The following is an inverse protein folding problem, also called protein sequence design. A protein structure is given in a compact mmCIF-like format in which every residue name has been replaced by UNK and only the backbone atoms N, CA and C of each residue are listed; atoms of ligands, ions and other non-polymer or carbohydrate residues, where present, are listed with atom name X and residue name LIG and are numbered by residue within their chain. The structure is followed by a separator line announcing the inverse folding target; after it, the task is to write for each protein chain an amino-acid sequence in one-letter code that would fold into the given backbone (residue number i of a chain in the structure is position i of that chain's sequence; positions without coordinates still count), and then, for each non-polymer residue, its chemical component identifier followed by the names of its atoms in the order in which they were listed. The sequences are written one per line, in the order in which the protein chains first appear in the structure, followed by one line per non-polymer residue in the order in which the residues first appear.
data_IF_455674298732
#
_entry.id   IF_455674298732
#
_cell.length_a   1.000
_cell.length_b   1.000
_cell.length_c   1.000
_cell.angle_alpha   90.00
_cell.angle_beta   90.00
_cell.angle_gamma   90.00
#
_symmetry.space_group_name_H-M   'P 1'
#
loop_
_entity.id
_entity.type
_entity.pdbx_description
1 polymer ?
#
# COMPACT_ATOMS: atom_id res chain seq x y z
N UNK A 1 8.55 9.25 -26.71
CA UNK A 1 8.52 8.93 -25.29
C UNK A 1 9.41 7.46 -25.33
N UNK A 2 10.48 8.01 -24.75
CA UNK A 2 11.89 6.72 -24.43
C UNK A 2 11.05 5.74 -23.45
N UNK A 3 11.72 4.46 -23.82
CA UNK A 3 10.88 3.18 -23.53
C UNK A 3 11.74 3.21 -21.94
N UNK A 4 11.27 3.82 -20.71
CA UNK A 4 11.75 3.40 -19.60
C UNK A 4 11.20 2.30 -19.52
N UNK A 5 12.64 1.23 -19.11
CA UNK A 5 12.29 -0.45 -18.94
C UNK A 5 10.84 -0.49 -17.88
N UNK A 6 10.00 -1.13 -17.97
CA UNK A 6 8.88 -1.14 -17.03
C UNK A 6 9.29 -2.18 -16.13
N UNK A 7 9.14 -1.69 -14.72
CA UNK A 7 9.30 -3.01 -13.76
C UNK A 7 8.45 -3.92 -13.81
N UNK A 8 8.42 -5.69 -14.19
CA UNK A 8 6.91 -6.06 -13.70
C UNK A 8 6.39 -5.81 -12.41
N UNK A 9 5.15 -6.17 -12.59
CA UNK A 9 4.57 -5.84 -11.57
C UNK A 9 3.99 -7.43 -11.12
N UNK A 10 3.80 -7.46 -9.34
CA UNK A 10 2.88 -8.84 -8.91
C UNK A 10 1.23 -8.37 -9.32
N UNK A 11 0.75 -7.37 -9.36
CA UNK A 11 -0.34 -7.11 -9.79
C UNK A 11 -0.63 -7.49 -11.52
N UNK A 12 0.21 -7.75 -12.38
CA UNK A 12 0.31 -8.48 -13.81
C UNK A 12 -0.32 -9.58 -13.84
N UNK A 13 -0.38 -10.48 -13.03
CA UNK A 13 -0.86 -11.66 -13.00
C UNK A 13 -1.97 -11.72 -12.70
N UNK A 14 -2.41 -10.90 -11.86
CA UNK A 14 -3.85 -10.82 -11.32
C UNK A 14 -4.61 -10.33 -12.47
N UNK A 15 -3.76 -8.59 -13.27
CA UNK A 15 -4.60 -8.66 -13.94
C UNK A 15 -4.52 -9.44 -15.53
N UNK A 16 -3.83 -9.92 -15.27
CA UNK A 16 -4.09 -10.92 -16.86
C UNK A 16 -5.40 -11.98 -16.84
N UNK A 17 -5.60 -12.44 -15.35
CA UNK A 17 -5.81 -13.32 -14.90
C UNK A 17 -7.45 -12.51 -14.52
N UNK A 18 -7.98 -11.63 -14.39
CA UNK A 18 -8.84 -11.08 -14.55
C UNK A 18 -9.84 -10.63 -15.83
N UNK A 19 -8.58 -9.91 -16.48
CA UNK A 19 -8.97 -9.01 -17.85
C UNK A 19 -10.00 -9.95 -18.35
N UNK A 20 -9.61 -11.55 -18.88
CA UNK A 20 -10.45 -11.98 -19.85
C UNK A 20 -11.92 -12.28 -19.45
N UNK A 21 -11.77 -12.18 -18.09
CA UNK A 21 -12.97 -12.43 -17.50
C UNK A 21 -14.38 -11.28 -17.13
N UNK A 22 -14.01 -9.90 -16.65
CA UNK A 22 -14.57 -8.40 -16.29
C UNK A 22 -14.58 -7.88 -17.83
N UNK A 23 -15.75 -7.29 -17.44
CA UNK A 23 -15.70 -6.06 -18.71
C UNK A 23 -15.20 -4.85 -18.39
N UNK A 24 -14.74 -4.36 -17.43
CA UNK A 24 -14.03 -3.26 -16.70
C UNK A 24 -12.85 -3.14 -16.01
N UNK A 25 -11.98 -2.96 -15.44
CA UNK A 25 -11.08 -3.18 -14.20
C UNK A 25 -10.57 -1.47 -14.52
N UNK A 26 -10.69 -0.84 -13.01
CA UNK A 26 -10.36 0.33 -13.23
C UNK A 26 -8.91 0.21 -11.37
N UNK A 27 -8.07 0.53 -12.56
CA UNK A 27 -6.92 0.36 -11.26
C UNK A 27 -6.39 1.76 -9.98
N UNK A 28 -6.19 1.28 -9.47
CA UNK A 28 -6.93 2.12 -7.94
C UNK A 28 -5.34 2.65 -7.30
N UNK A 29 -5.02 3.48 -7.26
CA UNK A 29 -3.59 3.69 -6.42
C UNK A 29 -3.20 5.18 -5.90
N UNK A 30 -2.16 5.37 -5.23
CA UNK A 30 -1.43 6.54 -5.26
C UNK A 30 -0.91 7.06 -6.34
N UNK A 31 -0.86 8.58 -7.00
CA UNK A 31 -0.26 9.06 -7.72
C UNK A 31 1.07 8.21 -8.25
N UNK A 32 1.50 8.41 -9.19
CA UNK A 32 2.81 8.05 -9.38
C UNK A 32 3.57 6.41 -9.73
N UNK A 33 2.44 5.24 -8.63
CA UNK A 33 2.98 4.57 -8.64
C UNK A 33 2.71 2.95 -9.77
N UNK A 34 2.54 3.63 -10.66
CA UNK A 34 2.88 2.81 -12.48
C UNK A 34 1.32 2.94 -13.13
N UNK A 35 0.32 2.81 -13.21
CA UNK A 35 -1.06 2.85 -13.08
C UNK A 35 -1.29 2.39 -14.55
N UNK A 36 -0.82 3.69 -15.21
CA UNK A 36 -0.81 3.98 -16.68
C UNK A 36 -0.28 2.84 -17.53
N UNK A 37 1.28 2.75 -17.01
CA UNK A 37 2.26 2.12 -17.41
C UNK A 37 1.81 0.53 -17.62
N UNK A 38 1.30 0.29 -16.51
CA UNK A 38 0.66 -1.50 -16.13
C UNK A 38 -0.75 -1.53 -16.98
N UNK A 39 -1.57 -0.56 -17.14
CA UNK A 39 -2.67 -0.78 -17.70
C UNK A 39 -2.29 -0.76 -19.87
N UNK A 40 -1.11 0.32 -20.03
CA UNK A 40 -1.21 0.62 -21.41
C UNK A 40 0.14 -0.52 -22.38
N UNK A 41 0.36 -2.01 -21.13
CA UNK A 41 0.68 -3.04 -21.81
C UNK A 41 -0.17 -4.21 -22.16
N UNK A 42 -2.01 -3.92 -21.89
CA UNK A 42 -2.91 -4.64 -22.22
C UNK A 42 -3.90 -4.08 -23.11
N UNK A 43 -3.60 -2.81 -23.55
CA UNK A 43 -4.58 -1.37 -24.17
C UNK A 43 -3.99 -1.51 -25.11
N UNK A 44 -5.00 -2.47 -26.42
CA UNK A 44 -5.22 -2.12 -28.03
C UNK A 44 -5.11 -0.56 -28.70
N UNK A 45 -5.95 0.45 -27.62
CA UNK A 45 -6.39 1.65 -27.53
C UNK A 45 -6.32 2.09 -26.64
N UNK A 46 -6.07 3.54 -26.41
CA UNK A 46 -6.03 4.32 -25.37
C UNK A 46 -6.40 6.03 -25.69
N UNK A 47 -7.04 6.31 -24.45
CA UNK A 47 -8.07 7.54 -24.61
C UNK A 47 -7.13 8.26 -23.01
N UNK A 48 -6.58 9.17 -23.76
CA UNK A 48 -5.61 10.29 -22.49
C UNK A 48 -6.48 11.14 -21.78
N UNK A 49 -7.22 11.37 -20.86
CA UNK A 49 -8.36 12.36 -20.23
C UNK A 49 -7.69 13.45 -19.72
N UNK A 50 -6.41 13.70 -19.40
CA UNK A 50 -5.86 14.65 -19.25
C UNK A 50 -5.11 15.24 -20.70
N UNK A 51 -5.49 14.81 -21.67
CA UNK A 51 -5.18 16.23 -23.28
C UNK A 51 -6.99 16.32 -23.28
N UNK A 52 -6.52 17.65 -23.42
CA UNK A 52 -7.82 18.36 -23.91
C UNK A 52 -8.83 17.65 -25.19
N UNK A 53 -8.00 17.34 -26.38
CA UNK A 53 -8.24 16.62 -27.41
C UNK A 53 -9.04 15.49 -27.34
N UNK A 54 -8.82 14.87 -26.63
CA UNK A 54 -8.95 13.45 -26.16
C UNK A 54 -10.65 13.59 -25.49
N UNK A 55 -10.54 14.67 -24.85
CA UNK A 55 -11.82 14.83 -23.59
C UNK A 55 -12.73 15.59 -24.78
N UNK A 56 -12.35 16.49 -25.79
CA UNK A 56 -13.28 17.31 -26.40
C UNK A 56 -13.75 16.05 -27.59
N UNK A 57 -12.80 15.00 -27.58
CA UNK A 57 -13.62 13.86 -28.90
C UNK A 57 -14.51 12.99 -28.36
N UNK A 58 -14.42 12.60 -27.18
CA UNK A 58 -15.35 11.90 -26.54
C UNK A 58 -16.38 12.48 -26.30
N UNK A 59 -16.43 13.68 -26.09
CA UNK A 59 -17.55 14.36 -25.04
C UNK A 59 -18.91 14.23 -26.73
N UNK A 60 -17.67 14.91 -27.77
CA UNK A 60 -18.59 14.88 -28.97
C UNK A 60 -19.28 13.81 -29.77
N UNK A 61 -18.45 12.49 -29.54
CA UNK A 61 -18.78 11.41 -29.37
C UNK A 61 -18.34 10.47 -29.17
N UNK A 62 -19.37 9.69 -27.81
CA UNK A 62 -19.62 9.00 -27.38
C UNK A 62 -19.38 7.53 -27.58
N UNK A 63 -19.71 7.03 -28.77
CA UNK A 63 -19.76 5.93 -29.43
C UNK A 63 -18.58 5.88 -29.74
N UNK A 64 -17.56 6.21 -29.53
CA UNK A 64 -16.20 6.10 -29.42
C UNK A 64 -16.04 4.29 -28.76
N UNK A 65 -16.17 4.84 -27.60
CA UNK A 65 -15.94 3.59 -26.68
C UNK A 65 -16.39 2.38 -27.68
N UNK A 66 -17.68 2.16 -28.21
CA UNK A 66 -17.75 1.15 -29.18
C UNK A 66 -17.30 0.58 -29.48
N UNK A 67 -16.42 1.58 -30.81
CA UNK A 67 -16.00 1.31 -31.90
C UNK A 67 -14.44 1.13 -31.43
N UNK A 68 -14.09 1.67 -30.82
CA UNK A 68 -12.29 1.46 -30.22
C UNK A 68 -11.88 -0.36 -30.56
N UNK A 69 -10.50 -0.22 -30.48
CA UNK A 69 -10.23 -1.73 -30.21
C UNK A 69 -10.33 -2.25 -28.57
N UNK A 70 -10.69 -3.19 -28.22
CA UNK A 70 -10.71 -3.76 -27.33
C UNK A 70 -9.07 -4.52 -26.59
N UNK A 71 -8.53 -4.70 -25.04
CA UNK A 71 -8.92 -3.90 -24.25
C UNK A 71 -8.54 -2.47 -24.64
N UNK A 72 -9.63 -1.22 -24.10
CA UNK A 72 -9.49 0.22 -24.14
C UNK A 72 -9.22 0.73 -23.08
N UNK A 73 -7.90 1.15 -22.94
CA UNK A 73 -7.23 2.16 -21.76
C UNK A 73 -8.20 3.42 -21.54
N UNK A 74 -8.97 3.94 -20.74
CA UNK A 74 -9.28 5.25 -20.29
C UNK A 74 -8.27 5.86 -18.93
N UNK A 75 -7.45 6.60 -19.80
CA UNK A 75 -6.36 7.42 -18.75
C UNK A 75 -6.79 8.60 -17.58
N UNK A 76 -6.75 8.42 -16.62
CA UNK A 76 -6.75 9.94 -15.99
C UNK A 76 -8.43 10.07 -16.05
N UNK A 77 -9.40 9.01 -15.76
CA UNK A 77 -10.71 9.06 -16.12
C UNK A 77 -11.26 10.06 -15.27
N UNK A 78 -10.72 10.52 -14.27
CA UNK A 78 -11.17 11.55 -13.39
C UNK A 78 -11.15 13.33 -13.87
N UNK A 79 -10.34 13.04 -14.82
CA UNK A 79 -10.09 14.72 -15.33
C UNK A 79 -12.11 14.73 -16.76
N UNK A 80 -12.39 13.62 -16.65
CA UNK A 80 -13.52 13.62 -17.59
C UNK A 80 -14.74 12.74 -16.94
N UNK A 81 -15.23 13.19 -15.49
CA UNK A 81 -16.22 12.50 -15.10
C UNK A 81 -17.04 11.58 -15.51
N UNK A 82 -18.24 12.11 -16.68
CA UNK A 82 -18.87 11.75 -17.56
C UNK A 82 -18.37 10.20 -18.23
N UNK A 83 -16.54 9.85 -18.73
CA UNK A 83 -16.31 8.92 -19.28
C UNK A 83 -16.70 7.56 -18.32
N UNK A 84 -16.60 7.39 -16.95
CA UNK A 84 -17.48 6.62 -15.89
C UNK A 84 -19.14 5.83 -16.32
N UNK A 85 -19.56 6.78 -16.33
CA UNK A 85 -20.78 6.30 -16.70
C UNK A 85 -21.17 5.92 -17.95
N UNK A 86 -20.06 6.23 -19.23
CA UNK A 86 -20.23 5.76 -20.82
C UNK A 86 -19.75 4.59 -20.44
N UNK A 87 -18.64 4.00 -19.49
CA UNK A 87 -18.10 2.78 -19.91
C UNK A 87 -19.15 1.98 -19.05
N UNK A 88 -19.19 2.48 -18.11
CA UNK A 88 -20.71 1.52 -17.21
C UNK A 88 -22.07 1.20 -18.15
N UNK A 89 -22.72 2.30 -19.14
CA UNK A 89 -23.50 1.92 -19.93
C UNK A 89 -23.07 1.10 -21.01
N UNK A 90 -21.81 0.94 -21.34
CA UNK A 90 -21.20 0.51 -22.13
C UNK A 90 -20.85 -1.37 -21.55
N UNK A 91 -20.60 -1.45 -20.44
CA UNK A 91 -20.46 -2.87 -20.18
C UNK A 91 -22.43 -3.13 -19.63
N UNK A 92 -23.10 -2.74 -19.36
CA UNK A 92 -24.73 -2.65 -19.40
C UNK A 92 -24.94 -3.48 -20.79
N UNK A 93 -24.50 -3.02 -21.82
CA UNK A 93 -25.27 -3.65 -23.15
C UNK A 93 -23.83 -4.61 -23.46
N UNK A 94 -22.49 -4.93 -23.19
CA UNK A 94 -22.08 -5.90 -23.28
C UNK A 94 -21.54 -6.20 -22.26
N UNK A 95 -21.58 -7.41 -21.41
CA UNK A 95 -20.89 -7.56 -20.26
C UNK A 95 -19.72 -9.14 -20.34
N UNK A 96 -18.79 -8.79 -21.72
CA UNK A 96 -18.06 -9.46 -22.00
C UNK A 96 -16.91 -9.34 -21.63
N UNK A 97 -16.43 -9.84 -20.77
CA UNK A 97 -15.04 -9.39 -20.19
C UNK A 97 -13.63 -9.06 -21.16
N UNK A 98 -12.89 -8.09 -21.01
CA UNK A 98 -11.98 -7.81 -21.89
C UNK A 98 -12.16 -6.05 -22.93
N UNK A 99 -13.06 -5.24 -22.12
CA UNK A 99 -13.24 -4.45 -22.80
C UNK A 99 -12.71 -3.05 -22.12
N UNK A 100 -12.83 -2.69 -21.09
CA UNK A 100 -11.65 -1.44 -20.41
C UNK A 100 -11.07 -2.07 -19.56
N UNK A 101 -10.06 -0.94 -19.61
CA UNK A 101 -8.69 -0.79 -18.11
C UNK A 101 -9.12 1.01 -17.92
N UNK A 102 -9.36 1.79 -16.91
CA UNK A 102 -9.31 2.58 -16.20
C UNK A 102 -8.46 2.77 -15.38
N UNK A 103 -7.59 4.10 -15.57
CA UNK A 103 -6.62 4.34 -14.04
C UNK A 103 -6.92 6.23 -14.24
N UNK A 104 -6.79 6.28 -12.79
CA UNK A 104 -6.80 7.52 -12.33
C UNK A 104 -6.68 7.86 -10.84
N UNK A 105 -6.91 9.18 -10.57
CA UNK A 105 -7.14 9.36 -8.99
C UNK A 105 -8.37 9.36 -9.12
N UNK A 106 -8.88 9.22 -7.24
CA UNK A 106 -10.06 9.77 -6.86
C UNK A 106 -10.56 10.62 -7.61
N UNK A 107 -12.12 10.68 -8.20
CA UNK A 107 -12.17 12.14 -8.66
C UNK A 107 -13.06 13.24 -7.44
N UNK A 108 -13.11 14.15 -8.07
CA UNK A 108 -13.40 15.16 -7.26
C UNK A 108 -14.69 14.96 -6.51
N UNK A 109 -14.54 15.96 -5.11
CA UNK A 109 -15.45 15.47 -4.00
C UNK A 109 -17.09 16.10 -4.74
N UNK A 110 -17.16 16.56 -5.54
CA UNK A 110 -18.23 17.45 -6.00
C UNK A 110 -18.63 16.50 -7.56
N UNK A 111 -18.10 15.68 -7.87
CA UNK A 111 -18.39 14.57 -8.75
C UNK A 111 -19.54 13.80 -8.62
N UNK A 112 -20.48 14.00 -9.66
CA UNK A 112 -21.46 12.88 -9.34
C UNK A 112 -20.95 11.69 -10.45
N UNK A 113 -20.58 10.74 -9.85
CA UNK A 113 -20.26 9.39 -10.58
C UNK A 113 -21.21 8.17 -9.87
N UNK A 114 -21.49 7.47 -10.87
CA UNK A 114 -22.28 6.01 -10.04
C UNK A 114 -21.47 5.40 -9.64
N UNK A 115 -21.87 4.10 -8.63
CA UNK A 115 -21.05 3.62 -8.09
C UNK A 115 -19.80 2.46 -8.89
N UNK A 116 -20.99 2.22 -9.94
CA UNK A 116 -19.73 1.24 -11.37
C UNK A 116 -20.13 0.15 -10.44
N UNK A 117 -20.69 -0.28 -9.62
CA UNK A 117 -21.18 -1.85 -8.77
C UNK A 117 -21.73 -2.57 -9.51
N UNK A 118 -21.40 -3.91 -9.79
CA UNK A 118 -21.10 -4.71 -10.28
C UNK A 118 -20.69 -4.97 -11.84
N UNK A 119 -20.15 -3.37 -12.49
CA UNK A 119 -19.66 -3.61 -13.81
C UNK A 119 -18.35 -2.94 -13.94
N UNK A 120 -17.67 -2.07 -13.19
CA UNK A 120 -16.20 -1.96 -13.20
C UNK A 120 -15.75 -2.20 -11.28
N UNK A 121 -14.85 -3.51 -11.43
CA UNK A 121 -14.09 -3.33 -10.84
C UNK A 121 -12.71 -3.04 -10.25
N UNK A 122 -12.41 -2.64 -9.18
CA UNK A 122 -11.14 -2.17 -8.71
C UNK A 122 -10.32 -3.28 -7.87
N UNK A 123 -9.07 -3.10 -8.54
CA UNK A 123 -7.77 -3.77 -8.43
C UNK A 123 -6.73 -2.60 -7.97
N UNK A 124 -6.64 -2.81 -6.76
CA UNK A 124 -5.37 -1.92 -6.13
C UNK A 124 -4.24 -2.55 -6.83
N UNK A 125 -3.47 -0.99 -6.83
CA UNK A 125 -2.09 -0.76 -6.55
C UNK A 125 -0.91 0.11 -5.99
N UNK A 126 -0.45 -0.77 -5.54
CA UNK A 126 1.00 -0.63 -4.62
C UNK A 126 1.97 0.12 -5.14
N UNK A 127 3.01 0.55 -4.05
CA UNK A 127 4.29 1.08 -4.74
C UNK A 127 4.70 -0.46 -4.72
N UNK A 128 6.56 -0.05 -5.23
CA UNK A 128 6.69 -1.71 -5.34
C UNK A 128 6.91 -1.97 -4.26
N UNK A 129 6.38 -4.14 -4.52
CA UNK A 129 7.14 -4.35 -2.98
C UNK A 129 8.39 -4.81 -2.91
N UNK A 130 9.42 -5.18 -1.83
CA UNK A 130 10.38 -5.48 -2.28
C UNK A 130 10.94 -6.78 -2.88
N UNK A 131 9.79 -7.43 -3.31
CA UNK A 131 10.25 -8.20 -4.17
C UNK A 131 10.35 -8.12 -5.76
N UNK A 132 9.31 -6.99 -5.67
CA UNK A 132 9.11 -6.60 -7.31
C UNK A 132 10.59 -5.92 -7.04
N UNK A 133 11.27 -5.14 -6.27
CA UNK A 133 12.42 -4.44 -6.13
C UNK A 133 13.71 -5.11 -6.30
N UNK A 134 13.33 -6.48 -6.14
CA UNK A 134 14.75 -7.45 -5.81
C UNK A 134 14.32 -8.97 -6.52
N UNK A 135 14.21 -8.76 -7.63
CA UNK A 135 13.23 -10.24 -7.61
C UNK A 135 13.98 -11.94 -8.14
N UNK A 136 15.15 -11.62 -8.07
CA UNK A 136 16.10 -12.36 -7.81
C UNK A 136 16.19 -13.28 -6.53
N UNK A 137 15.93 -12.83 -5.27
CA UNK A 137 15.89 -13.26 -3.80
C UNK A 137 15.08 -14.49 -3.53
N UNK A 138 14.31 -14.61 -3.90
CA UNK A 138 12.90 -14.99 -3.17
C UNK A 138 13.15 -16.69 -2.89
N UNK A 139 13.42 -17.26 -1.53
CA UNK A 139 12.91 -18.42 -1.51
C UNK A 139 11.88 -19.08 -0.37
N UNK A 140 10.97 -18.70 -0.17
CA UNK A 140 9.54 -18.33 0.58
C UNK A 140 8.42 -17.63 0.07
N UNK A 141 7.62 -18.57 -0.06
CA UNK A 141 6.27 -18.15 -0.83
C UNK A 141 5.48 -17.80 0.27
N UNK A 142 4.52 -16.69 0.56
CA UNK A 142 3.29 -16.52 1.35
C UNK A 142 2.23 -17.42 0.97
N UNK A 143 2.17 -17.61 -0.56
CA UNK A 143 1.26 -18.46 -1.06
C UNK A 143 1.16 -20.07 0.27
N UNK A 144 2.37 -20.63 -0.13
CA UNK A 144 2.92 -22.16 0.27
C UNK A 144 2.79 -21.74 1.93
N UNK A 145 3.22 -20.75 2.86
CA UNK A 145 2.94 -20.09 4.28
C UNK A 145 1.33 -20.34 4.26
N UNK A 146 0.55 -20.12 3.74
CA UNK A 146 -0.91 -20.30 4.20
C UNK A 146 -1.61 -21.63 3.74
N UNK A 147 -0.59 -22.05 2.66
CA UNK A 147 -1.46 -23.69 3.07
C UNK A 147 -1.50 -24.29 3.81
N UNK A 148 -2.74 -25.54 4.20
CA UNK A 148 -2.76 -26.20 5.43
C UNK A 148 -1.45 -27.41 5.36
N UNK A 149 -0.31 -27.31 4.41
CA UNK A 149 0.81 -28.17 4.75
C UNK A 149 2.00 -27.34 5.62
N UNK A 150 2.74 -27.84 6.05
CA UNK A 150 3.75 -27.51 6.69
C UNK A 150 5.11 -27.26 5.79
N UNK A 151 5.51 -26.34 5.29
CA UNK A 151 6.85 -25.79 4.47
C UNK A 151 7.98 -25.85 5.13
N UNK A 152 9.13 -26.61 4.29
CA UNK A 152 10.26 -26.40 5.03
C UNK A 152 10.92 -24.89 4.16
N UNK A 153 11.33 -24.28 5.94
CA UNK A 153 11.73 -22.98 5.27
C UNK A 153 13.12 -23.23 5.07
N UNK A 154 14.00 -22.66 4.55
CA UNK A 154 15.73 -22.88 4.51
C UNK A 154 16.03 -21.67 2.72
N UNK A 155 16.91 -21.13 3.21
CA UNK A 155 17.64 -20.44 2.68
C UNK A 155 18.58 -19.08 2.53
N UNK A 156 19.13 -18.44 2.46
CA UNK A 156 20.32 -17.32 2.49
C UNK A 156 20.12 -16.09 1.65
N UNK A 157 20.39 -15.40 2.43
CA UNK A 157 20.61 -14.03 1.15
C UNK A 157 21.88 -13.39 1.78
N UNK A 158 22.06 -12.27 0.77
CA UNK A 158 23.43 -11.07 0.95
C UNK A 158 23.07 -10.16 1.70
N UNK A 159 21.47 -9.46 1.14
CA UNK A 159 21.18 -8.27 1.44
C UNK A 159 21.40 -8.35 3.43
N UNK A 160 21.88 -6.90 3.40
CA UNK A 160 22.54 -6.47 4.93
C UNK A 160 21.41 -5.60 5.29
N UNK A 161 21.60 -5.21 6.24
CA UNK A 161 20.86 -3.96 7.17
C UNK A 161 20.79 -2.69 6.42
N UNK A 162 22.28 -2.44 5.82
CA UNK A 162 22.08 -1.40 5.04
C UNK A 162 21.48 -1.04 3.72
N UNK A 163 21.54 -2.31 2.96
CA UNK A 163 20.38 -2.46 1.95
C UNK A 163 19.22 -2.08 2.22
N UNK A 164 18.35 -2.87 3.50
CA UNK A 164 16.89 -2.52 3.80
C UNK A 164 16.91 -1.05 4.26
N UNK A 165 18.00 -0.23 4.90
CA UNK A 165 17.54 0.89 4.82
C UNK A 165 17.49 2.01 3.70
N UNK A 166 19.01 1.50 3.35
CA UNK A 166 18.52 1.95 1.60
C UNK A 166 17.34 2.16 0.97
N UNK A 167 16.36 0.82 0.69
CA UNK A 167 15.28 0.63 0.26
C UNK A 167 14.20 1.23 0.82
N UNK A 168 13.77 1.51 2.04
CA UNK A 168 13.16 2.35 2.92
C UNK A 168 13.45 3.76 2.65
N UNK A 169 14.53 4.14 1.95
CA UNK A 169 14.63 5.65 1.64
C UNK A 169 14.54 6.00 0.25
N UNK A 170 14.67 5.07 -0.28
CA UNK A 170 14.88 5.33 -1.70
C UNK A 170 12.75 5.61 -2.88
N UNK A 171 12.10 5.02 -1.84
CA UNK A 171 10.98 4.80 -2.16
C UNK A 171 10.54 3.58 -3.37
N UNK A 172 9.60 2.69 -2.78
CA UNK A 172 8.91 2.08 -3.76
C UNK A 172 8.24 2.71 -5.41
N UNK A 173 7.59 4.11 -5.51
CA UNK A 173 7.27 4.71 -6.88
C UNK A 173 8.34 4.72 -7.84
N UNK A 174 7.83 4.28 -8.90
CA UNK A 174 8.95 3.49 -10.02
C UNK A 174 9.68 4.97 -10.51
N UNK A 175 8.79 6.11 -10.43
CA UNK A 175 9.48 7.53 -10.99
C UNK A 175 10.37 7.85 -10.06
N UNK A 176 10.22 7.69 -8.86
CA UNK A 176 11.36 7.73 -7.78
C UNK A 176 12.13 7.29 -7.35
N UNK A 177 12.21 5.63 -7.73
CA UNK A 177 12.97 4.95 -7.62
C UNK A 177 14.64 4.80 -8.25
N UNK A 178 14.37 5.88 -9.50
CA UNK A 178 15.14 5.62 -10.32
C UNK A 178 16.58 7.10 -9.98
N UNK A 179 15.99 8.07 -9.07
CA UNK A 179 16.91 8.96 -8.93
C UNK A 179 17.66 8.52 -7.85
N UNK A 180 18.85 8.88 -7.64
CA UNK A 180 20.19 8.44 -6.26
C UNK A 180 20.08 9.69 -5.66
N UNK A 181 20.66 9.71 -4.51
CA UNK A 181 21.05 10.78 -3.60
C UNK A 181 20.26 11.95 -3.64
N UNK A 182 20.74 13.10 -3.77
CA UNK A 182 19.73 14.54 -3.44
C UNK A 182 18.61 14.85 -4.72
N UNK A 183 18.62 13.64 -5.85
CA UNK A 183 17.80 14.12 -6.57
C UNK A 183 16.65 12.95 -6.47
N UNK A 184 16.67 11.50 -5.48
CA UNK A 184 15.66 11.09 -5.21
C UNK A 184 14.91 12.16 -3.92
N UNK A 185 15.63 12.35 -2.84
CA UNK A 185 14.70 13.21 -2.12
C UNK A 185 14.67 14.35 -2.55
N UNK A 186 14.76 15.51 -3.13
CA UNK A 186 13.80 16.24 -4.06
C UNK A 186 12.88 16.08 -4.84
N UNK A 187 13.13 14.73 -5.78
CA UNK A 187 11.71 14.08 -5.99
C UNK A 187 10.67 13.75 -4.99
N UNK A 188 10.91 13.12 -3.57
CA UNK A 188 10.10 12.73 -2.84
C UNK A 188 9.58 14.19 -1.83
N UNK A 189 10.44 15.29 -2.09
CA UNK A 189 9.58 16.63 -1.21
C UNK A 189 9.01 17.35 -2.67
N UNK A 190 9.19 17.15 -3.89
CA UNK A 190 8.08 17.94 -5.08
C UNK A 190 7.01 16.90 -4.56
N UNK A 191 6.67 15.31 -4.71
CA UNK A 191 5.97 14.98 -4.38
C UNK A 191 5.35 15.14 -3.15
N UNK A 192 5.71 15.58 -2.38
CA UNK A 192 5.06 16.00 -0.97
C UNK A 192 4.08 17.09 -0.88
N UNK A 193 4.89 17.83 -2.08
CA UNK A 193 4.55 19.72 -2.11
C UNK A 193 3.48 19.20 -3.32
N UNK A 194 3.40 18.83 -4.26
CA UNK A 194 2.31 18.66 -5.49
C UNK A 194 0.93 18.36 -4.49
N UNK A 195 0.91 17.05 -3.34
CA UNK A 195 -0.14 16.46 -2.70
C UNK A 195 -0.54 17.74 -1.91
N UNK A 196 0.24 18.95 -1.23
CA UNK A 196 -0.09 19.87 -0.51
C UNK A 196 -0.74 21.27 -1.31
N UNK A 197 0.17 21.24 -2.42
CA UNK A 197 -0.46 22.37 -3.17
C UNK A 197 -1.41 22.18 -4.26
N UNK A 198 -1.30 21.06 -4.96
CA UNK A 198 -2.63 20.88 -5.58
C UNK A 198 -3.30 19.54 -5.99
N UNK A 199 -2.90 18.43 -5.13
CA UNK A 199 -3.97 17.62 -5.23
C UNK A 199 -4.91 17.85 -4.04
N UNK A 200 -4.95 18.04 -3.02
CA UNK A 200 -5.76 18.77 -2.32
C UNK A 200 -6.81 19.54 -3.02
N UNK A 201 -6.25 20.27 -4.11
CA UNK A 201 -6.97 21.32 -4.66
C UNK A 201 -8.34 20.85 -5.57
N UNK A 202 -7.65 19.89 -6.43
CA UNK A 202 -8.18 18.85 -7.20
C UNK A 202 -9.80 17.79 -6.65
N UNK A 203 -9.05 17.73 -5.11
CA UNK A 203 -10.19 17.03 -4.34
C UNK A 203 -11.38 17.93 -3.62
N UNK A 204 -11.38 19.75 -4.45
CA UNK A 204 -12.17 20.56 -3.70
C UNK A 204 -12.11 20.94 -2.66
N UNK A 205 -10.78 20.59 -1.89
CA UNK A 205 -10.47 21.15 -0.61
C UNK A 205 -9.20 22.01 -0.92
N UNK A 206 -9.69 23.66 -1.04
CA UNK A 206 -8.55 24.73 -0.50
C UNK A 206 -7.82 24.90 0.73
N UNK A 207 -6.32 24.34 0.89
CA UNK A 207 -5.54 24.31 1.90
C UNK A 207 -5.25 25.38 2.15
N UNK A 208 -5.79 26.54 3.07
CA UNK A 208 -5.61 27.93 3.70
C UNK A 208 -4.19 28.01 4.15
N UNK A 209 -3.84 27.15 4.74
CA UNK A 209 -2.35 27.10 5.54
C UNK A 209 -1.49 25.83 5.23
N UNK A 210 -0.82 25.24 4.43
CA UNK A 210 -0.03 24.14 3.43
C UNK A 210 1.14 24.15 4.68
N UNK A 211 1.54 24.78 5.36
CA UNK A 211 2.33 24.19 6.49
C UNK A 211 1.45 23.75 7.36
N UNK A 212 0.56 23.75 7.92
CA UNK A 212 -0.30 23.24 8.88
C UNK A 212 -0.73 21.90 8.60
N UNK A 213 -1.26 21.69 6.93
CA UNK A 213 -0.85 20.07 6.14
C UNK A 213 0.11 19.65 6.63
N UNK A 214 1.49 20.10 5.97
CA UNK A 214 2.77 19.45 6.49
C UNK A 214 2.91 19.00 7.52
N UNK A 215 2.70 19.77 8.72
CA UNK A 215 2.82 19.67 10.38
C UNK A 215 1.79 18.60 10.53
N UNK A 216 0.77 17.98 10.06
CA UNK A 216 -0.42 17.19 10.39
C UNK A 216 0.26 15.40 9.45
N UNK A 217 1.19 15.86 8.16
CA UNK A 217 1.40 14.80 7.68
C UNK A 217 2.80 14.47 8.36
N UNK A 218 3.48 15.24 9.11
CA UNK A 218 4.55 14.87 9.69
C UNK A 218 4.06 14.19 11.27
N UNK A 219 3.45 14.88 11.43
CA UNK A 219 2.96 14.09 12.93
C UNK A 219 2.52 12.80 12.74
N UNK A 220 1.41 12.55 11.42
CA UNK A 220 0.86 10.91 11.15
C UNK A 220 1.92 9.98 10.88
N UNK A 221 3.02 10.62 10.36
CA UNK A 221 4.37 10.05 9.82
C UNK A 221 5.20 9.44 11.04
N UNK A 222 5.11 10.57 11.98
CA UNK A 222 5.55 9.81 13.73
C UNK A 222 5.16 9.08 14.23
N UNK A 223 3.65 8.69 13.82
CA UNK A 223 2.55 7.59 14.39
C UNK A 223 2.47 6.23 13.53
N UNK A 224 3.45 6.36 12.40
CA UNK A 224 3.92 4.86 11.53
C UNK A 224 3.84 4.10 12.47
N UNK A 225 3.35 2.71 12.22
CA UNK A 225 3.82 1.33 12.87
C UNK A 225 2.97 1.68 14.27
N UNK A 226 1.42 2.39 14.90
CA UNK A 226 1.62 2.21 16.28
C UNK A 226 0.08 2.72 15.69
N UNK A 227 -0.94 2.45 16.71
CA UNK A 227 -2.24 2.91 17.06
C UNK A 227 -2.54 4.07 17.75
N UNK A 228 -1.75 4.69 17.17
CA UNK A 228 -2.20 6.44 18.27
C UNK A 228 -3.16 6.98 17.60
N UNK A 229 -3.98 7.50 18.52
CA UNK A 229 -5.64 7.72 18.27
C UNK A 229 -5.05 9.35 17.44
N UNK A 230 -6.43 9.36 16.55
CA UNK A 230 -6.56 10.95 16.26
C UNK A 230 -6.03 12.19 16.63
N UNK A 231 -6.65 12.05 17.73
CA UNK A 231 -6.53 13.37 18.91
C UNK A 231 -5.11 13.37 19.06
N UNK A 232 -3.99 12.44 19.02
CA UNK A 232 -2.54 12.56 19.39
C UNK A 232 -1.89 12.88 17.99
N UNK A 233 -2.34 12.29 17.07
CA UNK A 233 -1.78 12.78 15.62
C UNK A 233 -2.31 14.23 15.74
N UNK A 234 -3.26 14.65 15.50
CA UNK A 234 -3.81 16.07 15.65
C UNK A 234 -2.96 17.48 16.82
N UNK A 235 -2.79 16.62 17.83
CA UNK A 235 -2.24 17.17 19.08
C UNK A 235 -0.69 17.46 18.72
N UNK A 236 0.03 16.11 18.05
CA UNK A 236 1.10 15.91 17.64
C UNK A 236 1.84 17.26 16.48
N UNK A 237 0.75 17.66 15.99
CA UNK A 237 0.61 18.66 14.50
C UNK A 237 1.01 19.75 14.86
N UNK A 238 0.55 20.46 16.06
CA UNK A 238 1.42 21.69 16.42
C UNK A 238 2.00 22.19 18.10
N UNK A 239 3.21 21.24 18.12
CA UNK A 239 4.08 21.44 19.32
C UNK A 239 4.13 22.87 19.46
N UNK A 240 3.26 23.54 20.43
CA UNK A 240 3.49 25.15 21.42
C UNK A 240 3.09 26.14 19.74
N UNK A 241 2.75 25.92 19.05
CA UNK A 241 1.76 27.00 17.83
C UNK A 241 0.16 27.25 18.54
N UNK A 242 0.12 28.29 18.00
CA UNK A 242 -1.45 29.06 18.38
C UNK A 242 -2.08 28.87 17.96
N UNK A 243 -2.12 28.03 16.51
CA UNK A 243 -3.51 27.55 15.54
C UNK A 243 -2.84 26.23 15.55
N UNK A 244 -3.65 25.32 16.22
CA UNK A 244 -3.69 23.84 16.31
C UNK A 244 -4.93 23.44 14.77
N UNK A 245 -5.17 22.67 14.42
CA UNK A 245 -5.62 22.61 13.46
C UNK A 245 -6.88 22.04 14.45
N UNK A 246 -8.67 22.72 14.02
CA UNK A 246 -10.03 21.86 14.30
C UNK A 246 -10.05 20.31 14.09
N UNK A 247 -11.00 20.27 15.05
CA UNK A 247 -11.21 18.43 14.69
C UNK A 247 -11.48 18.39 13.14
N UNK A 248 -12.28 19.05 13.22
CA UNK A 248 -13.12 18.96 11.32
C UNK A 248 -11.85 19.10 10.37
N UNK A 249 -10.89 20.06 10.39
CA UNK A 249 -9.78 20.31 9.78
C UNK A 249 -9.00 19.28 9.58
N UNK A 250 -8.68 18.15 10.88
CA UNK A 250 -8.32 17.38 10.93
C UNK A 250 -8.83 15.87 10.15
N UNK A 251 -10.20 15.56 10.47
CA UNK A 251 -11.25 14.93 9.80
C UNK A 251 -10.78 15.17 7.52
N UNK A 252 -11.07 16.66 7.26
CA UNK A 252 -10.90 16.65 6.60
C UNK A 252 -9.44 16.34 5.38
N UNK A 253 -8.29 16.68 6.26
CA UNK A 253 -7.29 16.32 6.00
C UNK A 253 -7.09 14.50 5.63
N UNK A 254 -7.66 13.99 7.07
CA UNK A 254 -7.80 12.44 6.34
C UNK A 254 -7.81 12.48 5.62
N UNK A 255 -8.97 13.12 5.31
CA UNK A 255 -10.27 11.96 4.43
C UNK A 255 -9.81 12.29 2.45
N UNK A 256 -9.16 13.26 2.57
CA UNK A 256 -8.32 13.48 1.39
C UNK A 256 -7.11 12.76 1.28
N UNK A 257 -6.51 12.84 2.07
CA UNK A 257 -5.31 12.23 2.18
C UNK A 257 -5.40 10.39 1.51
N UNK A 258 -6.67 9.68 2.46
CA UNK A 258 -7.08 8.41 2.08
C UNK A 258 -7.65 8.47 1.05
N UNK A 259 -8.35 9.19 0.39
CA UNK A 259 -9.01 9.53 -0.83
C UNK A 259 -7.43 9.58 -1.88
N UNK A 260 -6.62 10.27 -1.80
CA UNK A 260 -5.36 10.28 -2.91
C UNK A 260 -4.58 8.96 -2.64
N UNK A 261 -5.05 7.90 -1.70
CA UNK A 261 -4.69 6.21 -1.62
C UNK A 261 -3.17 6.73 -0.61
N UNK A 262 -2.80 7.80 0.28
CA UNK A 262 -1.51 8.83 0.66
C UNK A 262 -1.28 7.84 1.75
N UNK A 263 -2.69 7.51 2.89
CA UNK A 263 -3.00 6.82 4.16
C UNK A 263 -3.13 5.76 3.97
N UNK A 264 -2.52 4.71 4.93
CA UNK A 264 -2.90 3.67 4.80
C UNK A 264 -3.16 3.13 6.36
N UNK A 265 -4.40 2.48 6.29
CA UNK A 265 -4.55 1.85 7.69
C UNK A 265 -4.38 1.04 7.90
N UNK A 266 -3.87 -0.13 8.28
CA UNK A 266 -4.38 -1.67 8.62
C UNK A 266 -5.33 -1.98 10.24
N UNK A 267 -6.37 -2.29 9.39
CA UNK A 267 -7.46 -2.67 10.50
C UNK A 267 -6.78 -3.54 11.25
N UNK A 268 -7.35 -3.91 12.39
CA UNK A 268 -7.49 -4.45 13.74
C UNK A 268 -8.07 -5.82 13.60
N UNK A 269 -7.35 -7.01 13.41
CA UNK A 269 -7.59 -8.46 13.21
C UNK A 269 -8.37 -8.56 14.22
N UNK A 270 -9.54 -9.57 13.95
CA UNK A 270 -10.93 -10.20 14.82
C UNK A 270 -11.31 -11.29 14.74
N UNK A 271 -10.72 -12.17 15.94
CA UNK A 271 -11.40 -13.72 15.94
C UNK A 271 -12.83 -13.84 15.81
N UNK A 272 -13.38 -14.32 14.83
CA UNK A 272 -14.92 -14.21 13.98
C UNK A 272 -15.96 -14.72 14.88
N UNK A 273 -15.62 -15.15 16.05
CA UNK A 273 -16.34 -15.34 17.24
C UNK A 273 -16.69 -14.25 18.26
N UNK A 274 -16.33 -12.62 17.76
CA UNK A 274 -16.72 -12.12 18.54
C UNK A 274 -16.99 -10.31 18.09
N UNK A 275 -17.86 -10.32 17.40
CA UNK A 275 -18.08 -9.65 16.67
C UNK A 275 -18.37 -7.57 16.90
N UNK A 276 -19.04 -7.63 18.43
CA UNK A 276 -19.26 -6.36 18.61
C UNK A 276 -17.75 -5.76 19.42
N UNK A 277 -16.97 -5.94 20.08
CA UNK A 277 -15.76 -5.93 20.72
C UNK A 277 -14.66 -5.63 19.34
N UNK A 278 -14.75 -5.92 18.96
CA UNK A 278 -14.22 -5.77 17.10
C UNK A 278 -14.19 -4.33 16.51
N UNK A 279 -15.29 -3.82 16.83
CA UNK A 279 -15.43 -2.19 15.93
C UNK A 279 -14.97 -1.24 16.43
N UNK A 280 -14.29 -0.98 17.64
CA UNK A 280 -13.87 -0.31 18.28
C UNK A 280 -12.39 0.16 18.54
N UNK A 281 -11.90 -1.30 17.90
CA UNK A 281 -9.78 -1.38 18.29
C UNK A 281 -9.35 -0.15 16.91
N UNK A 282 -8.59 0.63 17.47
CA UNK A 282 -7.84 1.55 16.79
C UNK A 282 -7.03 0.75 15.26
N UNK A 283 -7.04 1.33 13.97
CA UNK A 283 -5.64 1.11 13.15
C UNK A 283 -4.61 0.97 13.29
N UNK A 284 -3.89 0.41 12.99
CA UNK A 284 -2.40 0.74 12.71
C UNK A 284 -1.64 1.77 11.61
N UNK A 285 -1.45 2.58 11.83
CA UNK A 285 -0.97 3.58 11.24
C UNK A 285 -0.32 3.49 10.12
N UNK A 286 -0.18 3.78 8.91
CA UNK A 286 1.32 3.76 7.59
C UNK A 286 0.77 4.62 7.04
N UNK A 287 2.14 5.72 6.21
CA UNK A 287 2.15 5.87 4.67
C UNK A 287 2.15 4.84 3.74
N UNK A 288 1.38 5.25 2.82
CA UNK A 288 1.45 4.27 1.48
C UNK A 288 2.85 3.60 1.25
N UNK A 289 4.24 4.51 1.60
CA UNK A 289 5.39 4.26 1.07
C UNK A 289 5.89 5.63 2.35
N UNK A 290 7.07 4.12 2.91
CA UNK A 290 8.06 4.76 3.89
C UNK A 290 8.72 5.52 3.27
N UNK A 291 9.63 5.80 2.33
CA UNK A 291 10.39 7.09 2.17
C UNK A 291 9.71 7.98 2.40
N UNK A 292 8.62 8.51 2.24
CA UNK A 292 7.32 9.36 2.55
C UNK A 292 7.43 9.87 3.86
N UNK A 293 7.50 8.89 4.67
CA UNK A 293 7.42 8.60 6.26
C UNK A 293 9.00 9.25 6.44
N UNK A 294 9.91 8.75 5.98
CA UNK A 294 11.42 9.35 6.39
C UNK A 294 11.43 10.29 5.93
N UNK A 295 11.06 10.83 4.93
CA UNK A 295 11.37 12.39 4.30
C UNK A 295 10.57 13.27 5.15
N UNK A 296 9.32 13.57 5.30
CA UNK A 296 8.66 14.12 6.15
C UNK A 296 9.46 14.30 8.08
N UNK A 297 10.32 13.07 8.47
CA UNK A 297 10.76 12.83 9.82
C UNK A 297 12.05 13.40 9.41
N UNK A 298 12.81 14.30 8.56
CA UNK A 298 14.09 14.47 8.04
C UNK A 298 14.87 12.71 8.81
N UNK A 299 14.37 12.11 8.58
CA UNK A 299 15.62 11.00 8.63
C UNK A 299 16.91 10.73 7.47
N UNK A 300 17.93 10.12 7.86
CA UNK A 300 18.63 10.02 7.01
C UNK A 300 19.12 8.32 7.10
N UNK A 301 19.89 7.85 6.36
CA UNK A 301 20.64 6.53 6.56
C UNK A 301 21.42 6.37 8.22
N UNK A 302 22.27 7.74 7.89
CA UNK A 302 23.00 7.80 9.08
C UNK A 302 22.21 7.80 10.38
N UNK A 303 21.04 9.05 10.41
CA UNK A 303 20.39 9.24 11.30
C UNK A 303 19.60 7.94 12.14
N UNK A 304 19.19 6.83 11.34
CA UNK A 304 19.36 5.44 11.60
C UNK A 304 20.07 4.58 12.10
N UNK A 305 21.32 4.68 11.60
CA UNK A 305 22.42 3.95 12.48
C UNK A 305 22.88 4.34 13.53
N UNK A 306 23.18 5.61 13.72
CA UNK A 306 23.46 5.98 14.94
C UNK A 306 23.03 5.51 16.16
N UNK A 307 24.33 4.92 16.93
CA UNK A 307 23.77 4.17 18.05
C UNK A 307 22.52 5.01 19.58
N UNK A 308 21.60 4.81 19.70
CA UNK A 308 20.93 5.61 20.74
C UNK A 308 19.72 4.77 20.70
N UNK A 309 18.57 5.03 21.58
CA UNK A 309 17.34 4.68 22.05
C UNK A 309 16.11 4.76 20.78
N UNK A 310 15.90 6.31 20.43
CA UNK A 310 15.25 6.98 19.41
C UNK A 310 15.37 6.68 18.20
N UNK A 311 16.97 6.23 17.65
CA UNK A 311 17.12 5.94 16.01
C UNK A 311 17.03 4.11 15.85
N UNK A 312 16.86 3.35 16.94
CA UNK A 312 16.65 1.70 16.73
C UNK A 312 14.83 1.95 16.52
N UNK A 313 14.08 2.84 17.65
CA UNK A 313 12.63 2.17 17.45
C UNK A 313 12.26 3.31 16.49
N UNK A 314 12.46 4.19 15.67
CA UNK A 314 12.25 4.67 14.44
C UNK A 314 12.62 3.68 12.99
N UNK A 315 13.50 3.22 12.74
CA UNK A 315 14.12 1.81 12.05
C UNK A 315 12.97 0.95 12.09
N UNK A 316 12.52 0.35 13.59
CA UNK A 316 11.81 -0.20 13.64
C UNK A 316 10.62 -0.20 12.86
N UNK A 317 10.36 1.01 13.54
CA UNK A 317 8.83 1.27 12.80
C UNK A 317 8.79 1.53 11.32
N UNK A 318 10.18 2.24 10.90
CA UNK A 318 10.03 2.12 9.07
C UNK A 318 9.83 0.75 8.28
N UNK A 319 11.32 -0.28 9.23
CA UNK A 319 11.30 -1.37 8.39
C UNK A 319 9.50 -2.30 8.62
N UNK A 320 9.12 -2.02 9.59
CA UNK A 320 7.22 -2.89 9.91
C UNK A 320 6.69 -2.40 8.74
N UNK A 321 6.73 -0.68 8.44
CA UNK A 321 5.99 0.20 7.70
C UNK A 321 6.42 -0.76 6.05
N UNK A 322 7.68 -1.05 5.36
CA UNK A 322 8.49 -1.45 4.38
C UNK A 322 7.71 -2.97 4.32
N UNK A 323 7.64 -3.67 5.60
CA UNK A 323 7.46 -4.98 5.72
C UNK A 323 5.71 -5.67 5.04
N UNK A 324 4.58 -4.51 5.81
CA UNK A 324 3.89 -3.87 5.66
C UNK A 324 3.19 -3.59 4.12
N UNK A 325 3.75 -2.51 3.74
CA UNK A 325 3.89 -2.40 2.38
C UNK A 325 4.18 -3.63 1.19
N UNK A 326 5.05 -4.15 1.67
CA UNK A 326 5.27 -5.43 0.90
C UNK A 326 4.51 -6.50 1.00
N UNK A 327 3.83 -6.70 2.59
CA UNK A 327 2.68 -7.71 2.67
C UNK A 327 1.37 -7.42 2.24
N UNK A 328 1.09 -6.38 1.76
CA UNK A 328 -0.23 -5.49 0.93
C UNK A 328 -0.33 -6.33 -0.54
N UNK A 329 0.85 -6.20 -0.74
CA UNK A 329 0.97 -6.88 -2.63
C UNK A 329 0.81 -8.17 -2.56
N UNK A 330 1.91 -8.79 -1.64
CA UNK A 330 1.91 -10.27 -1.58
C UNK A 330 0.59 -11.10 -1.03
N UNK A 331 -0.17 -10.02 0.44
CA UNK A 331 -1.63 -10.80 0.69
C UNK A 331 -3.04 -10.77 -0.88
N UNK A 332 -2.44 -9.47 -1.22
CA UNK A 332 -3.63 -9.15 -2.91
C UNK A 332 -3.43 -9.98 -3.33
N UNK A 333 -1.91 -10.56 -4.16
CA UNK A 333 -1.69 -11.78 -4.93
C UNK A 333 -2.23 -13.26 -4.55
N UNK A 334 -2.79 -13.27 -3.12
CA UNK A 334 -3.44 -14.50 -2.60
C UNK A 334 -4.60 -14.68 -2.03
N UNK A 335 -5.29 -13.54 -2.89
CA UNK A 335 -6.86 -12.99 -2.14
C UNK A 335 -6.57 -12.80 -0.83
N UNK A 336 -5.83 -12.51 0.07
CA UNK A 336 -5.72 -12.69 1.33
C UNK A 336 -5.58 -11.09 1.84
N UNK A 337 -6.48 -11.00 2.99
CA UNK A 337 -6.07 -9.14 3.52
C UNK A 337 -5.44 -9.46 4.90
N UNK A 338 -4.58 -8.48 5.22
CA UNK A 338 -3.76 -7.79 6.06
C UNK A 338 -4.55 -7.07 6.77
N UNK A 339 -3.93 -7.58 8.48
CA UNK A 339 -4.50 -7.34 9.72
C UNK A 339 -3.49 -6.92 10.50
N UNK A 340 -3.45 -6.02 11.41
CA UNK A 340 -2.93 -6.30 12.59
C UNK A 340 -3.40 -7.19 13.87
N UNK A 341 -2.75 -7.66 15.10
CA UNK A 341 -3.51 -7.66 16.16
C UNK A 341 -3.34 -6.88 17.59
N UNK A 342 -4.07 -6.37 18.04
CA UNK A 342 -3.43 -6.06 19.57
C UNK A 342 -4.81 -6.41 20.77
N UNK A 343 -4.47 -6.98 21.42
CA UNK A 343 -4.87 -7.55 22.44
C UNK A 343 -4.97 -6.92 24.30
N UNK A 344 -5.57 -7.17 24.91
CA UNK A 344 -4.84 -6.68 26.78
C UNK A 344 -3.22 -6.67 27.04
N UNK A 345 -2.88 -8.23 26.93
CA UNK A 345 -1.31 -8.36 27.08
C UNK A 345 -0.71 -8.85 25.82
N UNK A 346 -1.18 -9.11 24.49
CA UNK A 346 -0.61 -9.62 23.29
C UNK A 346 -0.66 -8.55 22.48
N UNK A 347 0.21 -8.72 21.22
CA UNK A 347 -0.17 -7.52 19.99
C UNK A 347 0.87 -8.47 19.37
N UNK A 348 0.20 -8.73 17.83
CA UNK A 348 1.48 -9.23 16.56
C UNK A 348 1.13 -8.11 15.56
N UNK A 349 2.34 -8.10 14.97
CA UNK A 349 2.20 -7.12 14.09
C UNK A 349 1.96 -7.07 12.87
N UNK A 350 1.38 -8.26 12.36
CA UNK A 350 0.53 -8.40 11.22
C UNK A 350 -0.24 -9.73 11.25
N UNK A 351 -1.22 -9.49 10.85
CA UNK A 351 -1.81 -11.07 10.43
C UNK A 351 -2.80 -11.16 8.80
N UNK A 352 -1.94 -12.04 8.55
CA UNK A 352 -2.53 -12.08 6.71
C UNK A 352 -3.85 -13.71 6.71
N UNK A 353 -4.91 -13.31 6.77
CA UNK A 353 -5.74 -14.19 6.64
C UNK A 353 -6.79 -14.27 5.21
N UNK A 354 -6.88 -15.84 4.82
CA UNK A 354 -7.89 -15.88 3.91
C UNK A 354 -8.79 -15.96 4.00
N UNK A 355 -10.13 -15.93 2.57
CA UNK A 355 -11.07 -15.72 2.84
C UNK A 355 -11.78 -17.08 3.57
N UNK A 356 -11.54 -18.02 4.27
CA UNK A 356 -11.76 -19.34 4.75
C UNK A 356 -11.20 -19.32 6.43
N UNK A 357 -10.98 -17.82 6.91
CA UNK A 357 -10.74 -17.25 7.92
C UNK A 357 -8.82 -18.04 8.81
N UNK A 358 -8.36 -19.14 7.08
CA UNK A 358 -7.72 -19.51 8.24
C UNK A 358 -5.85 -18.33 8.05
N UNK A 359 -5.08 -18.39 8.35
CA UNK A 359 -4.38 -17.01 8.98
C UNK A 359 -2.80 -17.52 9.11
N UNK A 360 -1.59 -16.53 8.88
CA UNK A 360 -0.39 -16.42 9.49
C UNK A 360 -0.72 -15.03 10.53
N UNK A 361 0.47 -15.36 11.42
CA UNK A 361 1.00 -14.39 12.47
C UNK A 361 2.04 -14.41 11.94
N UNK A 362 2.37 -12.62 12.08
CA UNK A 362 3.59 -12.77 11.80
C UNK A 362 4.22 -11.54 12.96
N UNK A 363 5.17 -11.59 13.52
CA UNK A 363 6.11 -10.45 13.87
C UNK A 363 7.56 -9.90 13.09
N UNK A 364 7.42 -8.66 13.11
CA UNK A 364 8.77 -7.86 12.51
C UNK A 364 9.62 -7.71 13.14
N UNK A 365 10.66 -7.84 13.24
CA UNK A 365 12.25 -7.21 13.87
C UNK A 365 13.37 -6.90 12.80
N UNK A 366 13.90 -6.19 13.17
CA UNK A 366 15.05 -5.46 12.64
C UNK A 366 16.15 -6.22 13.34
N UNK A 367 16.43 -7.21 14.40
CA UNK A 367 17.50 -7.74 14.57
C UNK A 367 17.42 -9.24 14.01
N UNK A 368 18.26 -9.88 13.59
CA UNK A 368 18.92 -11.07 12.81
C UNK A 368 18.19 -12.21 13.97
N UNK A 369 18.80 -11.54 15.39
CA UNK A 369 18.85 -12.47 16.35
C UNK A 369 17.46 -12.95 16.72
N UNK A 370 16.99 -14.17 17.06
CA UNK A 370 15.06 -13.76 17.53
C UNK A 370 15.77 -14.98 18.70
N UNK A 371 14.72 -14.18 19.57
CA UNK A 371 14.70 -14.78 21.14
C UNK A 371 13.52 -14.99 21.22
N UNK A 372 13.29 -16.12 22.25
CA UNK A 372 11.73 -16.48 23.49
C UNK A 372 10.84 -15.33 23.09
N UNK A 373 11.58 -13.62 23.62
CA UNK A 373 10.82 -12.87 24.03
C UNK A 373 10.12 -12.06 22.57
N UNK A 374 10.74 -12.11 21.78
CA UNK A 374 10.25 -11.92 20.20
C UNK A 374 8.97 -12.69 19.79
N UNK A 375 9.16 -13.85 20.20
CA UNK A 375 7.84 -14.68 19.31
C UNK A 375 6.68 -15.35 20.99
N UNK A 376 7.03 -14.27 21.84
CA UNK A 376 5.78 -14.96 23.04
C UNK A 376 4.14 -14.51 22.53
N UNK A 377 4.48 -13.78 21.78
CA UNK A 377 3.35 -13.26 21.39
C UNK A 377 2.19 -14.65 20.32
N UNK A 378 3.47 -14.77 19.50
CA UNK A 378 2.96 -15.41 18.38
C UNK A 378 2.34 -17.18 18.76
N UNK A 379 3.70 -17.41 20.04
CA UNK A 379 3.03 -18.52 20.68
C UNK A 379 2.02 -18.70 21.04
N UNK A 380 1.66 -17.35 22.28
CA UNK A 380 0.28 -17.18 22.76
C UNK A 380 -1.16 -17.04 21.83
N UNK A 381 -1.37 -16.86 20.59
CA UNK A 381 -1.75 -16.32 19.42
C UNK A 381 -2.10 -18.07 19.02
N UNK A 382 -0.97 -18.58 18.60
CA UNK A 382 -0.94 -20.28 18.33
C UNK A 382 -1.89 -20.97 19.25
N UNK A 383 -2.08 -21.10 20.56
CA UNK A 383 -2.21 -21.87 21.57
C UNK A 383 -3.95 -21.16 21.76
N UNK A 384 -4.26 -19.44 21.41
CA UNK A 384 -5.50 -19.03 21.91
C UNK A 384 -6.21 -19.65 20.71
N UNK A 385 -6.14 -19.56 19.08
CA UNK A 385 -6.82 -20.34 18.13
C UNK A 385 -6.68 -21.39 17.73
N UNK A 386 -5.89 -22.17 18.04
CA UNK A 386 -5.43 -23.30 17.47
C UNK A 386 -4.99 -23.89 15.65
N UNK A 387 -5.93 -24.74 15.67
CA UNK A 387 -5.48 -24.67 13.78
C UNK A 387 -5.99 -23.96 12.86
N UNK A 388 -6.36 -22.59 13.14
CA UNK A 388 -6.85 -21.69 12.37
C UNK A 388 -5.92 -20.90 11.57
N UNK A 389 -4.99 -21.12 12.66
CA UNK A 389 -3.26 -20.34 12.33
C UNK A 389 -2.36 -21.28 12.14
N UNK A 390 -2.61 -21.02 10.53
CA UNK A 390 -1.52 -22.09 9.51
C UNK A 390 0.18 -22.17 10.26
N UNK A 391 0.62 -20.97 9.73
CA UNK A 391 1.97 -20.86 10.23
C UNK A 391 2.22 -19.37 11.14
N UNK A 392 3.54 -19.38 11.98
CA UNK A 392 3.89 -18.49 12.35
C UNK A 392 5.30 -17.98 12.13
N UNK A 393 5.35 -16.67 11.86
CA UNK A 393 6.65 -16.09 11.05
C UNK A 393 7.61 -14.85 11.78
N UNK A 394 8.61 -14.85 11.98
CA UNK A 394 9.12 -13.43 12.19
C UNK A 394 9.95 -12.89 11.18
N UNK A 395 9.74 -12.30 10.03
CA UNK A 395 10.33 -10.69 9.21
C UNK A 395 11.44 -9.99 9.36
N UNK A 396 12.40 -10.73 9.13
CA UNK A 396 14.05 -9.87 9.95
C UNK A 396 14.50 -9.77 8.67
N UNK A 397 15.56 -9.21 9.31
CA UNK A 397 16.77 -8.03 7.89
C UNK A 397 17.53 -9.18 8.29
N UNK A 398 18.08 -10.52 9.20
CA UNK A 398 18.88 -11.16 8.81
C UNK A 398 19.12 -12.04 7.77
N UNK A 399 20.59 -12.88 7.63
CA UNK A 399 20.88 -13.63 6.36
C UNK A 399 20.31 -14.45 5.74
N UNK A 400 19.80 -15.65 7.19
CA UNK A 400 19.22 -16.74 6.72
C UNK A 400 17.76 -16.95 7.55
N UNK A 401 16.89 -17.89 6.12
CA UNK A 401 15.55 -18.05 6.58
C UNK A 401 15.40 -19.73 7.03
N UNK A 402 15.20 -20.00 8.04
CA UNK A 402 14.95 -21.80 9.01
C UNK A 402 13.75 -21.31 9.90
N UNK A 403 13.15 -22.93 10.58
CA UNK A 403 12.39 -22.86 11.21
C UNK A 403 13.11 -23.42 12.51
N UNK A 404 12.87 -22.16 14.08
CA UNK A 404 12.80 -22.59 15.07
C UNK A 404 12.54 -24.23 15.63
N UNK A 405 12.65 -24.58 17.15
CA UNK A 405 12.66 -25.87 17.80
C UNK A 405 11.02 -25.71 17.72
N UNK A 406 10.87 -24.70 18.42
CA UNK A 406 9.27 -24.14 18.61
C UNK A 406 7.98 -23.96 17.28
N UNK A 407 8.79 -24.30 16.19
CA UNK A 407 7.84 -24.27 14.93
C UNK A 407 7.72 -23.04 14.43
N UNK A 408 8.11 -22.57 15.20
CA UNK A 408 8.19 -20.44 14.25
C UNK A 408 9.00 -20.63 13.18
N UNK A 409 8.92 -19.90 12.11
CA UNK A 409 9.98 -19.36 11.22
C UNK A 409 10.36 -18.31 10.88
N UNK A 410 11.47 -18.14 10.83
CA UNK A 410 12.13 -16.68 11.04
C UNK A 410 13.24 -16.82 9.54
N UNK A 411 12.32 -15.57 8.79
CA UNK A 411 12.44 -15.27 7.31
C UNK A 411 13.04 -14.02 7.11
N UNK A 412 13.88 -14.07 6.31
CA UNK A 412 14.54 -12.26 5.74
C UNK A 412 13.55 -11.74 4.81
N UNK A 413 12.76 -10.48 4.95
CA UNK A 413 12.26 -9.87 3.83
C UNK A 413 12.51 -10.35 2.55
N UNK A 414 13.76 -10.07 2.12
CA UNK A 414 14.55 -10.07 0.88
C UNK A 414 14.48 -11.76 0.39
N UNK A 415 13.63 -12.81 1.23
CA UNK A 415 13.98 -14.13 0.80
C UNK A 415 12.20 -14.74 0.63
N UNK A 416 11.29 -13.00 1.48
CA UNK A 416 10.15 -13.67 1.26
C UNK A 416 9.19 -13.30 -0.19
N UNK A 417 8.35 -14.02 -0.58
CA UNK A 417 7.74 -13.36 -1.81
C UNK A 417 6.07 -13.63 -2.22
N UNK A 418 5.30 -12.98 -2.78
CA UNK A 418 3.81 -13.44 -3.13
C UNK A 418 3.62 -15.10 -2.88
#
# INVERSE_FOLDING_TARGET
VSSSMYVPRIVDEELDDLLPHLAAINLDGAKGVGKTATATRRAKSVLELDNAVDRQLISADPDLLARSARPMLIDEWQRFPPSWDLVRRAVDNDASGGQFLLTGSAPPSDAVVHSGAGRIVRVRMWPLSFAERRPSDSAVSLKDLLSPRQVTISGSTETVLGDYIEEVLVSGFPGIRRLAGRANRAALDGYLHAIIEHDFREQGHVVRRPESLRAWMTAYAAATSTTASWESIRDAATPGATHKPTRQTSINYRDVLSRLRMLHDVEAWLPQDNSLGKLAKAPKHHLVDPALCARLLGVTAESLLTPGGSAGVRLGHLFESFVTQSLEVYAQANEARLFHFRGRTAEVDLIVEQGDGSFIGIEVKVSPDITDHDVRHLKWLRSAVGSRMRDAIVVTTGPHAYRRQDGIAVIPLALLAP
#
